data_IF_654149599485
#
_entry.id   IF_654149599485
#
_cell.length_a   1.000
_cell.length_b   1.000
_cell.length_c   1.000
_cell.angle_alpha   90.00
_cell.angle_beta   90.00
_cell.angle_gamma   90.00
#
_symmetry.space_group_name_H-M   'P 1'
#
loop_
_entity.id
_entity.type
_entity.pdbx_description
1 polymer ?
#
# COMPACT_ATOMS: atom_id res chain seq x y z
N UNK A 1 21.58 4.62 5.93
CA UNK A 1 20.89 3.82 4.55
C UNK A 1 21.52 4.04 3.63
N UNK A 2 21.98 3.37 2.71
CA UNK A 2 22.31 3.55 1.49
C UNK A 2 21.17 3.77 0.55
N UNK A 3 20.99 4.40 -0.10
CA UNK A 3 20.09 4.63 -1.71
C UNK A 3 20.51 3.57 -2.39
N UNK A 4 19.34 2.72 -2.43
CA UNK A 4 19.14 1.89 -3.00
C UNK A 4 19.35 2.06 -4.71
N UNK A 5 20.71 1.61 -5.03
CA UNK A 5 20.91 2.31 -6.67
C UNK A 5 19.87 1.21 -7.64
N UNK A 6 19.05 2.00 -8.49
CA UNK A 6 17.90 0.99 -9.24
C UNK A 6 18.48 1.14 -10.22
N UNK A 7 19.16 -0.30 -10.49
CA UNK A 7 20.00 -0.62 -11.79
C UNK A 7 19.23 -0.35 -12.93
N UNK A 8 19.86 -0.01 -14.16
CA UNK A 8 18.82 0.11 -15.48
C UNK A 8 18.37 -1.58 -15.80
N UNK A 9 16.77 -1.71 -15.96
CA UNK A 9 16.50 -3.06 -16.33
C UNK A 9 16.19 -3.85 -15.11
N UNK A 10 16.15 -3.93 -14.12
CA UNK A 10 15.44 -4.18 -13.19
C UNK A 10 14.22 -4.10 -12.44
N UNK A 11 13.25 -5.03 -12.21
CA UNK A 11 11.94 -4.68 -11.92
C UNK A 11 12.29 -3.94 -10.27
N UNK A 12 10.86 -2.66 -10.46
CA UNK A 12 10.89 -2.44 -9.22
C UNK A 12 10.16 -2.75 -8.19
N UNK A 13 11.03 -3.29 -6.97
CA UNK A 13 9.52 -3.76 -6.11
C UNK A 13 9.35 -3.04 -5.11
N UNK A 14 7.55 -3.13 -5.37
CA UNK A 14 6.69 -2.03 -4.90
C UNK A 14 5.95 -3.28 -3.91
N UNK A 15 6.06 -2.36 -2.21
CA UNK A 15 5.75 -3.76 -1.58
C UNK A 15 4.32 -2.77 -0.41
N UNK A 16 3.51 -3.69 0.10
CA UNK A 16 2.15 -3.38 0.68
C UNK A 16 1.40 -3.47 1.97
N UNK A 17 2.19 -3.02 2.93
CA UNK A 17 1.78 -3.00 4.23
C UNK A 17 0.11 -2.85 4.65
N UNK A 18 0.02 -3.77 5.29
CA UNK A 18 -1.85 -3.47 5.66
C UNK A 18 -2.14 -4.53 6.66
N UNK A 19 -2.98 -4.64 7.42
CA UNK A 19 -4.12 -5.03 8.04
C UNK A 19 -5.10 -5.87 7.27
N UNK A 20 -5.00 -4.80 6.39
CA UNK A 20 -6.57 -5.45 5.43
C UNK A 20 -6.20 -5.93 3.75
N UNK A 21 -5.13 -7.07 4.10
CA UNK A 21 -5.03 -7.93 2.87
C UNK A 21 -5.93 -8.73 2.71
N UNK A 22 -7.11 -8.83 3.22
CA UNK A 22 -8.11 -10.10 3.12
C UNK A 22 -9.58 -9.19 2.66
N UNK A 23 -10.61 -9.90 2.42
CA UNK A 23 -11.85 -9.65 2.47
C UNK A 23 -12.17 -8.14 2.79
N UNK A 24 -12.34 -6.94 2.55
CA UNK A 24 -12.05 -5.69 3.17
C UNK A 24 -11.59 -4.60 1.79
N UNK A 25 -12.32 -3.52 2.60
CA UNK A 25 -12.61 -2.13 1.27
C UNK A 25 -11.03 -1.74 0.96
N UNK A 26 -9.78 -1.89 1.42
CA UNK A 26 -8.72 -1.62 1.07
C UNK A 26 -7.97 -2.70 0.25
N UNK A 27 -8.10 -4.19 0.17
CA UNK A 27 -8.01 -5.25 -0.53
C UNK A 27 -9.04 -4.32 -2.28
N UNK A 28 -10.39 -3.95 -2.01
CA UNK A 28 -10.77 -4.06 -3.11
C UNK A 28 -10.51 -3.06 -3.75
N UNK A 29 -9.44 -1.93 -3.44
CA UNK A 29 -8.91 -0.92 -4.08
C UNK A 29 -7.54 -1.12 -4.70
N UNK A 30 -7.14 -2.06 -3.55
CA UNK A 30 -5.16 -2.58 -4.01
C UNK A 30 -5.46 -3.18 -5.41
N UNK A 31 -6.77 -4.27 -5.44
CA UNK A 31 -6.90 -5.48 -6.43
C UNK A 31 -7.06 -4.66 -8.21
N UNK A 32 -7.74 -3.86 -8.05
CA UNK A 32 -7.15 -3.71 -9.95
C UNK A 32 -5.69 -2.86 -10.13
N UNK A 33 -4.97 -2.38 -9.37
CA UNK A 33 -3.75 -1.76 -9.61
C UNK A 33 -2.73 -3.41 -9.49
N UNK A 34 -3.40 -4.18 -8.60
CA UNK A 34 -2.88 -5.34 -8.24
C UNK A 34 -2.25 -6.41 -9.82
N UNK A 35 -4.10 -6.42 -10.31
CA UNK A 35 -3.82 -6.81 -11.68
C UNK A 35 -3.20 -6.47 -13.02
N UNK A 36 -3.77 -5.14 -12.76
CA UNK A 36 -3.49 -4.27 -14.00
C UNK A 36 -1.75 -4.01 -13.92
N UNK A 37 -1.15 -4.01 -12.89
CA UNK A 37 0.54 -3.17 -13.19
C UNK A 37 0.92 -4.30 -13.76
N UNK A 38 2.10 -3.24 -14.47
CA UNK A 38 3.07 -4.24 -15.53
C UNK A 38 4.47 -5.14 -15.00
N UNK A 39 3.84 -6.60 -14.95
CA UNK A 39 4.99 -7.15 -14.44
C UNK A 39 6.21 -7.40 -15.15
N UNK A 40 6.44 -6.74 -16.40
CA UNK A 40 7.87 -6.74 -16.92
C UNK A 40 8.35 -6.15 -15.91
N UNK A 41 7.88 -4.33 -15.42
CA UNK A 41 8.58 -3.70 -14.60
C UNK A 41 8.25 -3.52 -13.32
N UNK A 42 7.59 -4.00 -12.56
CA UNK A 42 7.44 -4.23 -10.88
C UNK A 42 7.31 -5.68 -10.53
N UNK A 43 7.72 -5.69 -9.50
CA UNK A 43 7.47 -6.98 -8.81
C UNK A 43 6.71 -6.52 -7.45
N UNK A 44 5.78 -7.61 -6.76
CA UNK A 44 5.19 -6.82 -5.97
C UNK A 44 4.78 -7.58 -4.48
N UNK A 45 4.90 -7.49 -3.59
CA UNK A 45 5.14 -7.46 -2.13
C UNK A 45 3.95 -7.35 -1.10
N UNK A 46 3.51 -8.11 -0.86
CA UNK A 46 2.26 -8.33 0.31
C UNK A 46 3.20 -8.57 2.29
N UNK A 47 2.62 -7.68 2.89
CA UNK A 47 3.01 -7.69 4.28
C UNK A 47 1.93 -7.58 5.26
N UNK A 48 1.29 -8.95 5.13
CA UNK A 48 -0.09 -8.98 5.95
C UNK A 48 -0.10 -8.86 7.43
N UNK A 49 -0.71 -7.90 8.03
CA UNK A 49 -0.74 -7.39 9.26
C UNK A 49 -1.26 -8.13 10.30
N UNK A 50 -2.45 -8.50 9.52
CA UNK A 50 -3.65 -8.58 10.30
C UNK A 50 -3.33 -10.50 10.37
N UNK A 51 -4.01 -11.48 10.99
CA UNK A 51 -4.16 -12.92 11.09
C UNK A 51 -5.40 -13.54 10.57
N UNK A 52 -5.90 -12.61 9.24
CA UNK A 52 -7.17 -13.67 8.82
C UNK A 52 -6.70 -13.82 7.13
N UNK A 53 -7.36 -14.73 6.69
CA UNK A 53 -7.21 -15.31 5.65
C UNK A 53 -8.32 -15.98 5.09
N UNK A 54 -8.24 -15.50 3.66
CA UNK A 54 -9.42 -16.28 2.53
C UNK A 54 -9.22 -15.59 1.68
N UNK A 55 -9.98 -16.64 0.65
CA UNK A 55 -9.61 -16.31 -0.73
C UNK A 55 -9.13 -14.95 -1.15
N UNK A 56 -9.75 -13.91 -0.63
CA UNK A 56 -8.51 -12.42 -1.41
C UNK A 56 -7.28 -12.67 -0.78
N UNK A 57 -7.05 -12.89 0.54
CA UNK A 57 -5.40 -13.02 0.84
C UNK A 57 -5.18 -14.02 0.20
N UNK A 58 -5.41 -15.39 0.10
CA UNK A 58 -4.97 -16.81 -1.39
C UNK A 58 -4.61 -16.24 -2.52
N UNK A 59 -5.33 -15.33 -2.97
CA UNK A 59 -5.29 -14.78 -4.22
C UNK A 59 -4.23 -13.48 -4.51
N UNK A 60 -4.07 -12.89 -3.69
CA UNK A 60 -2.60 -11.78 -3.57
C UNK A 60 -1.16 -12.69 -3.51
N UNK A 61 -1.77 -13.53 -2.38
CA UNK A 61 -0.43 -14.54 -1.60
C UNK A 61 -0.07 -15.24 -3.21
N UNK A 62 -1.15 -15.83 -4.11
CA UNK A 62 -0.66 -16.86 -5.54
C UNK A 62 -0.08 -15.51 -6.45
N UNK A 63 -0.45 -14.24 -6.44
CA UNK A 63 -0.06 -13.53 -7.76
C UNK A 63 1.15 -12.62 -7.03
N UNK A 64 1.37 -12.62 -5.90
CA UNK A 64 2.85 -12.02 -5.55
C UNK A 64 4.16 -12.38 -5.97
N UNK A 65 5.39 -11.48 -6.19
CA UNK A 65 6.35 -11.67 -5.93
C UNK A 65 6.91 -12.31 -4.92
N UNK A 66 6.24 -11.77 -3.45
CA UNK A 66 6.68 -12.00 -2.15
C UNK A 66 5.86 -11.86 -1.46
N UNK A 67 5.31 -12.78 -0.74
CA UNK A 67 4.70 -12.67 0.70
C UNK A 67 4.37 -13.14 1.63
N UNK A 68 4.52 -12.29 3.09
CA UNK A 68 4.96 -12.68 4.55
C UNK A 68 3.53 -12.20 5.44
N UNK A 69 3.20 -12.92 5.78
CA UNK A 69 2.27 -13.02 7.48
C UNK A 69 3.05 -12.47 8.34
N UNK A 70 2.90 -11.49 8.80
CA UNK A 70 4.17 -10.09 9.45
C UNK A 70 3.08 -10.26 11.36
N UNK A 71 2.17 -10.66 11.06
CA UNK A 71 1.17 -10.16 12.23
C UNK A 71 2.13 -10.53 13.84
N UNK A 72 2.79 -11.54 13.63
CA UNK A 72 4.16 -11.81 14.89
C UNK A 72 5.16 -11.10 14.96
N UNK A 73 5.45 -10.56 14.12
CA UNK A 73 6.95 -9.71 13.90
C UNK A 73 6.66 -8.58 14.80
N UNK A 74 7.74 -7.97 15.97
CA UNK A 74 7.57 -6.45 15.80
C UNK A 74 8.21 -5.81 14.74
N UNK A 75 8.03 -4.42 15.13
CA UNK A 75 8.13 -3.35 13.87
C UNK A 75 9.61 -3.43 13.87
N UNK A 76 10.41 -3.89 14.46
CA UNK A 76 11.83 -3.53 14.03
C UNK A 76 12.37 -5.10 13.21
N UNK A 77 11.50 -6.10 13.51
CA UNK A 77 11.79 -7.51 12.59
C UNK A 77 11.30 -7.27 11.12
N UNK A 78 10.31 -6.51 11.50
CA UNK A 78 9.60 -5.77 9.75
C UNK A 78 10.20 -5.27 9.36
N UNK A 79 10.63 -4.07 9.62
CA UNK A 79 11.87 -3.27 8.86
C UNK A 79 12.91 -3.82 8.62
N UNK A 80 13.42 -5.13 8.98
CA UNK A 80 14.53 -6.09 8.55
C UNK A 80 14.24 -6.41 7.52
N UNK A 81 12.99 -6.91 7.33
CA UNK A 81 12.47 -7.80 6.24
C UNK A 81 12.06 -7.35 5.56
N UNK A 82 11.64 -5.78 5.50
CA UNK A 82 11.56 -5.15 4.09
C UNK A 82 12.34 -4.77 3.66
N UNK A 83 13.61 -4.08 4.30
CA UNK A 83 15.47 -4.12 3.74
C UNK A 83 15.86 -5.21 2.88
N UNK A 84 15.50 -6.49 3.48
CA UNK A 84 16.26 -7.51 3.09
C UNK A 84 15.54 -7.95 1.54
N UNK A 85 14.28 -7.72 1.28
CA UNK A 85 13.42 -7.92 0.13
C UNK A 85 13.60 -6.60 -0.55
N UNK A 86 14.59 -5.71 -0.02
CA UNK A 86 14.69 -4.67 -1.38
C UNK A 86 13.56 -3.95 -1.96
N UNK A 87 12.94 -3.36 -0.91
CA UNK A 87 11.49 -2.89 -2.06
C UNK A 87 11.85 -1.46 -1.89
N UNK A 88 11.28 -0.92 -2.98
CA UNK A 88 11.89 0.23 -3.04
C UNK A 88 10.64 1.24 -2.96
N UNK A 89 9.62 0.90 -3.38
CA UNK A 89 8.26 1.73 -2.97
C UNK A 89 7.88 1.20 -1.93
N UNK A 90 6.95 1.57 -0.56
CA UNK A 90 6.57 0.53 0.39
C UNK A 90 5.33 1.91 0.62
N UNK A 91 3.54 0.90 0.62
CA UNK A 91 3.03 1.44 0.95
C UNK A 91 2.51 0.99 2.03
N UNK A 92 1.87 2.04 2.91
CA UNK A 92 0.87 2.30 4.38
C UNK A 92 -0.18 2.09 3.59
N UNK A 93 -1.22 0.91 4.08
CA UNK A 93 -2.59 0.77 3.67
C UNK A 93 -3.53 0.75 4.73
N UNK A 94 -2.97 1.12 6.17
CA UNK A 94 -3.81 1.36 7.50
C UNK A 94 -3.60 2.41 7.89
N UNK A 95 -2.49 3.12 7.45
CA UNK A 95 -2.69 4.56 8.73
C UNK A 95 -2.92 4.78 10.14
N UNK A 96 -3.57 5.32 10.47
CA UNK A 96 -4.24 5.41 11.87
C UNK A 96 -5.34 4.07 12.28
N UNK A 97 -5.70 3.09 11.57
CA UNK A 97 -6.16 1.75 11.79
C UNK A 97 -6.28 1.11 12.53
N UNK A 98 -6.99 0.00 13.07
CA UNK A 98 -6.48 -1.38 13.06
C UNK A 98 -5.39 -2.46 12.18
N UNK A 99 -4.37 -2.73 13.27
CA UNK A 99 -3.29 -3.63 13.00
C UNK A 99 -2.25 -2.92 11.56
N UNK A 100 -2.54 -1.36 11.99
CA UNK A 100 -1.23 -0.58 11.49
C UNK A 100 0.13 -0.42 11.73
N UNK A 101 1.46 -0.56 11.27
CA UNK A 101 2.50 -0.57 11.09
C UNK A 101 3.09 0.91 11.64
N UNK A 102 2.63 1.50 11.63
CA UNK A 102 3.19 3.33 11.65
C UNK A 102 4.60 3.32 11.65
N UNK A 103 4.65 3.22 13.24
CA UNK A 103 6.00 2.63 13.97
C UNK A 103 7.33 1.96 13.29
N UNK A 104 6.64 1.09 12.19
CA UNK A 104 8.11 0.62 11.34
C UNK A 104 8.62 1.73 10.60
N UNK A 105 7.30 1.82 10.03
CA UNK A 105 8.03 2.86 9.02
C UNK A 105 8.83 4.36 9.40
N UNK A 106 8.80 4.38 10.78
CA UNK A 106 9.63 5.24 11.45
C UNK A 106 11.55 4.83 11.23
N UNK A 107 11.75 3.58 10.81
CA UNK A 107 12.83 3.05 10.74
C UNK A 107 13.36 3.28 9.11
N UNK A 108 12.38 3.62 8.50
CA UNK A 108 12.67 4.09 6.96
C UNK A 108 13.10 3.45 6.01
N UNK A 109 12.99 1.52 6.48
CA UNK A 109 13.33 0.45 5.58
C UNK A 109 13.41 0.65 3.75
N UNK A 110 12.32 1.19 3.17
CA UNK A 110 12.12 1.51 1.76
C UNK A 110 12.33 2.88 1.69
N UNK A 111 13.43 2.81 0.35
CA UNK A 111 13.64 4.77 0.15
C UNK A 111 12.63 5.58 -0.32
N UNK A 112 11.84 5.01 -0.34
CA UNK A 112 9.72 5.78 -0.87
C UNK A 112 8.94 4.85 -0.30
N UNK A 113 8.58 6.03 0.72
CA UNK A 113 6.96 5.61 1.48
C UNK A 113 6.18 6.42 1.43
N UNK A 114 4.43 5.73 1.14
CA UNK A 114 3.87 6.36 0.41
C UNK A 114 2.38 5.65 1.72
N UNK A 115 1.61 6.82 1.97
CA UNK A 115 0.54 6.09 2.67
C UNK A 115 -0.76 6.78 1.52
N UNK A 116 -1.29 5.16 1.66
CA UNK A 116 -2.29 5.32 0.67
C UNK A 116 -4.12 4.51 1.49
N UNK A 117 -5.02 5.01 1.17
CA UNK A 117 -6.26 5.02 1.35
C UNK A 117 -7.11 3.91 2.60
N UNK A 118 -6.33 3.76 3.25
CA UNK A 118 -6.62 2.59 4.98
C UNK A 118 -7.20 3.86 5.19
N UNK A 119 -6.64 5.03 5.61
CA UNK A 119 -7.17 6.11 6.71
C UNK A 119 -7.20 6.97 5.77
N UNK A 120 -8.64 8.18 5.79
CA UNK A 120 -8.36 9.41 5.00
C UNK A 120 -7.72 10.57 6.29
N UNK A 121 -6.42 10.72 6.09
CA UNK A 121 -5.91 11.40 6.94
C UNK A 121 -4.46 11.34 6.65
N UNK A 122 -3.59 12.36 7.29
CA UNK A 122 -2.19 12.35 7.12
C UNK A 122 -1.65 11.19 8.21
N UNK A 123 -0.53 10.64 8.39
CA UNK A 123 0.31 9.80 9.33
C UNK A 123 0.61 10.22 10.18
N UNK A 124 1.25 11.82 9.72
CA UNK A 124 1.44 12.65 11.04
C UNK A 124 3.00 12.18 10.93
N UNK A 125 3.46 11.88 9.86
CA UNK A 125 5.30 11.50 10.20
C UNK A 125 6.50 11.79 9.22
N UNK A 126 7.31 12.39 9.69
CA UNK A 126 8.11 13.09 8.59
C UNK A 126 8.78 11.91 7.72
N UNK A 127 8.86 10.50 8.18
CA UNK A 127 9.59 9.44 7.70
C UNK A 127 8.69 8.74 6.14
N UNK A 128 7.01 9.08 6.38
CA UNK A 128 6.31 8.86 5.29
C UNK A 128 6.41 10.65 3.77
N UNK A 129 6.88 9.67 2.95
CA UNK A 129 7.26 10.75 2.02
C UNK A 129 5.73 11.13 1.30
N UNK A 130 5.32 10.57 1.06
CA UNK A 130 4.03 10.74 0.10
C UNK A 130 2.37 10.07 0.86
N UNK A 131 1.28 11.08 0.47
CA UNK A 131 0.27 10.50 0.72
C UNK A 131 -0.70 10.50 -0.62
N UNK A 132 -1.30 8.92 -0.70
CA UNK A 132 -1.79 9.27 -2.34
C UNK A 132 -3.08 9.37 -2.10
N UNK A 133 -3.34 10.65 -3.18
CA UNK A 133 -5.26 10.88 -3.17
C UNK A 133 -5.17 10.66 -4.32
N UNK A 134 -6.42 10.25 -4.94
CA UNK A 134 -7.33 10.47 -5.70
C UNK A 134 -7.79 11.80 -6.05
N UNK A 135 -7.76 12.64 -7.12
CA UNK A 135 -8.27 13.75 -7.53
C UNK A 135 -9.98 13.32 -7.50
N UNK A 136 -10.65 14.30 -6.58
CA UNK A 136 -12.29 14.28 -6.43
C UNK A 136 -12.30 15.83 -6.80
N UNK A 137 -11.97 16.67 -6.45
CA UNK A 137 -12.37 18.16 -6.87
C UNK A 137 -11.40 19.29 -6.70
N UNK A 138 -10.91 20.37 -8.18
CA UNK A 138 -10.62 21.16 -8.12
C UNK A 138 -11.29 22.29 -6.80
N UNK A 139 -10.66 22.72 -5.78
CA UNK A 139 -10.77 23.95 -5.03
C UNK A 139 -10.70 24.01 -3.43
N UNK A 140 -9.86 23.02 -2.58
CA UNK A 140 -9.26 23.59 -1.33
C UNK A 140 -7.75 23.97 -1.29
N UNK A 141 -7.87 25.94 -1.53
CA UNK A 141 -6.24 26.26 -1.45
C UNK A 141 -6.51 25.78 -0.32
N UNK A 142 -4.69 25.51 -0.16
CA UNK A 142 -4.01 24.91 1.24
C UNK A 142 -4.44 23.81 1.81
N UNK A 143 -4.47 22.56 0.93
CA UNK A 143 -4.80 21.43 1.21
C UNK A 143 -3.32 20.59 1.54
N UNK A 144 -2.70 20.99 1.25
CA UNK A 144 -1.15 19.83 1.44
C UNK A 144 -0.93 21.26 3.14
N UNK A 145 -1.11 22.11 3.19
CA UNK A 145 -1.04 22.13 4.82
C UNK A 145 -1.20 21.55 5.70
N UNK A 146 -2.47 20.61 5.16
CA UNK A 146 -2.88 19.38 6.61
C UNK A 146 -2.15 18.11 6.14
N UNK A 147 -0.97 17.93 5.89
CA UNK A 147 -0.15 16.76 5.53
C UNK A 147 1.26 17.36 5.33
N UNK A 148 2.05 16.04 6.58
CA UNK A 148 3.07 15.99 6.93
C UNK A 148 3.74 15.64 5.61
N UNK A 149 3.05 14.58 4.85
CA UNK A 149 3.81 13.68 3.50
C UNK A 149 2.97 15.19 2.50
N UNK A 150 3.95 14.65 1.34
CA UNK A 150 3.88 15.57 0.07
C UNK A 150 2.74 14.81 -0.77
N UNK A 151 1.78 15.69 -0.76
CA UNK A 151 0.59 14.65 -1.75
C UNK A 151 0.75 14.94 -2.91
N UNK A 152 0.82 13.38 -3.47
CA UNK A 152 0.69 12.85 -5.27
C UNK A 152 -0.48 12.39 -5.59
N UNK A 153 -1.20 13.30 -6.37
CA UNK A 153 -2.53 13.27 -6.95
C UNK A 153 -2.00 12.16 -8.23
N UNK A 154 -3.32 11.16 -8.05
CA UNK A 154 -3.32 10.49 -8.99
C UNK A 154 -4.92 10.46 -9.87
N UNK A 155 -4.12 10.60 -11.23
CA UNK A 155 -5.30 11.02 -12.27
C UNK A 155 -6.09 9.40 -12.72
N UNK A 156 -7.06 9.24 -11.68
CA UNK A 156 -8.21 7.88 -11.82
C UNK A 156 -9.68 8.34 -12.39
N UNK A 157 -10.08 7.40 -13.79
CA UNK A 157 -11.14 7.65 -13.94
C UNK A 157 -11.97 6.37 -12.75
N UNK A 158 -11.85 5.63 -12.73
CA UNK A 158 -12.15 4.64 -11.77
C UNK A 158 -11.48 4.18 -10.77
N UNK A 159 -11.76 4.35 -9.68
CA UNK A 159 -12.33 4.17 -8.08
C UNK A 159 -12.53 2.39 -7.90
N UNK A 160 -13.45 1.89 -8.36
CA UNK A 160 -14.05 0.11 -8.03
C UNK A 160 -14.32 -0.05 -9.50
N UNK A 161 -14.12 -1.11 -9.65
CA UNK A 161 -14.66 -2.08 -10.65
C UNK A 161 -16.17 -2.56 -10.09
N UNK A 162 -16.99 -2.57 -11.02
CA UNK A 162 -18.88 -3.04 -10.97
C UNK A 162 -18.53 -4.21 -10.47
N UNK A 163 -19.30 -4.93 -10.13
CA UNK A 163 -19.39 -6.31 -9.55
C UNK A 163 -20.43 -6.79 -10.77
N UNK A 164 -20.09 -8.00 -11.71
CA UNK A 164 -20.82 -7.95 -12.89
C UNK A 164 -21.99 -8.69 -12.19
N UNK A 165 -22.46 -8.44 -11.50
CA UNK A 165 -23.88 -9.13 -10.75
C UNK A 165 -24.79 -8.17 -10.06
N UNK A 166 -24.25 -6.49 -9.89
CA UNK A 166 -25.04 -5.10 -9.45
C UNK A 166 -26.48 -5.61 -9.53
N UNK A 167 -26.92 -5.65 -10.61
CA UNK A 167 -28.11 -6.45 -11.15
C UNK A 167 -29.23 -7.16 -10.02
N UNK A 168 -29.21 -8.01 -9.21
CA UNK A 168 -29.40 -8.99 -8.48
C UNK A 168 -29.72 -8.07 -7.19
N UNK A 169 -28.75 -7.09 -6.16
CA UNK A 169 -29.08 -6.64 -5.23
C UNK A 169 -30.11 -5.61 -4.76
N UNK A 170 -30.65 -5.37 -5.46
CA UNK A 170 -32.10 -4.33 -5.79
C UNK A 170 -33.34 -4.92 -6.34
N UNK A 171 -33.71 -6.58 -5.90
CA UNK A 171 -35.19 -6.90 -5.71
C UNK A 171 -35.32 -7.32 -4.24
#
# INVERSE_FOLDING_TARGET
MTKGTLEPGRKLRVGFVSGDLWNHQVANFLRPIWESINREHFALYGFASSNKYDNITQSFEQTADGWHAVYRKSGIELAELIHEEQIDILFDLSGHTAHNRLSMFAFKPAPIQISWIGCPGTAGMSAMDYFLIFNLAPGTKNFQQQFVEKLVYLRSELQFKSVDNSSEALK
#
